data_IF_528337084828
#
_entry.id   IF_528337084828
#
_cell.length_a   1.000
_cell.length_b   1.000
_cell.length_c   1.000
_cell.angle_alpha   90.00
_cell.angle_beta   90.00
_cell.angle_gamma   90.00
#
_symmetry.space_group_name_H-M   'P 1'
#
loop_
_entity.id
_entity.type
_entity.pdbx_description
1 polymer ?
#
# COMPACT_ATOMS: atom_id res chain seq x y z
N UNK A 1 6.05 -15.06 -19.87
CA UNK A 1 6.72 -13.54 -20.86
C UNK A 1 6.18 -12.75 -20.53
N UNK A 2 5.35 -12.30 -19.61
CA UNK A 2 5.11 -11.49 -19.13
C UNK A 2 5.40 -11.27 -17.57
N UNK A 3 5.68 -12.17 -16.95
CA UNK A 3 6.39 -11.83 -15.93
C UNK A 3 8.20 -11.58 -15.57
N UNK A 4 8.44 -11.86 -16.77
CA UNK A 4 10.35 -11.96 -16.48
C UNK A 4 10.41 -10.52 -16.28
N UNK A 5 9.59 -9.57 -16.30
CA UNK A 5 9.79 -8.04 -15.91
C UNK A 5 9.35 -7.98 -14.92
N UNK A 6 8.35 -8.62 -14.25
CA UNK A 6 7.73 -8.35 -12.98
C UNK A 6 8.79 -8.20 -11.75
N UNK A 7 8.97 -6.83 -10.99
CA UNK A 7 9.51 -7.54 -10.08
C UNK A 7 8.96 -7.28 -8.34
N UNK A 8 9.17 -7.46 -7.25
CA UNK A 8 8.18 -7.03 -6.06
C UNK A 8 9.17 -7.09 -4.49
N UNK A 9 9.47 -5.98 -4.15
CA UNK A 9 9.91 -5.33 -2.89
C UNK A 9 9.04 -5.19 -1.80
N UNK A 10 9.37 -5.33 -0.81
CA UNK A 10 8.63 -5.25 0.51
C UNK A 10 10.01 -4.04 1.36
N UNK A 11 9.16 -3.03 2.38
CA UNK A 11 9.88 -3.00 3.51
C UNK A 11 9.46 -3.62 4.82
N UNK A 12 9.95 -2.72 5.82
CA UNK A 12 9.54 -3.94 6.75
C UNK A 12 7.90 -4.03 7.36
N UNK A 13 6.95 -3.66 7.16
CA UNK A 13 5.98 -3.20 7.55
C UNK A 13 4.78 -4.95 7.30
N UNK A 14 5.44 -4.94 6.14
CA UNK A 14 4.19 -6.60 5.71
C UNK A 14 5.13 -7.35 4.92
N UNK A 15 6.73 -7.94 5.51
CA UNK A 15 7.32 -8.65 4.63
C UNK A 15 6.77 -10.30 4.55
N UNK A 16 6.08 -10.70 5.81
CA UNK A 16 5.12 -12.15 4.89
C UNK A 16 4.62 -12.21 4.10
N UNK A 17 3.49 -11.17 4.44
CA UNK A 17 2.24 -11.18 3.17
C UNK A 17 3.20 -10.80 1.51
N UNK A 18 4.36 -9.86 1.76
CA UNK A 18 4.72 -9.83 0.35
C UNK A 18 5.74 -11.10 -0.07
N UNK A 19 6.58 -11.85 0.65
CA UNK A 19 6.76 -13.72 0.44
C UNK A 19 6.01 -14.36 0.06
N UNK A 20 4.47 -13.93 0.75
CA UNK A 20 3.12 -15.09 -0.08
C UNK A 20 2.62 -14.42 -1.25
N UNK A 21 2.97 -13.38 -1.43
CA UNK A 21 2.40 -12.75 -2.79
C UNK A 21 3.16 -13.36 -4.58
N UNK A 22 4.47 -13.01 -3.61
CA UNK A 22 5.57 -12.80 -4.53
C UNK A 22 5.96 -14.99 -4.42
N UNK A 23 5.28 -15.81 -4.14
CA UNK A 23 5.36 -17.18 -3.62
C UNK A 23 4.13 -17.54 -4.95
N UNK A 24 2.94 -16.68 -4.91
CA UNK A 24 1.77 -17.15 -5.43
C UNK A 24 2.21 -17.06 -6.78
N UNK A 25 2.85 -15.55 -7.29
CA UNK A 25 3.98 -15.27 -8.67
C UNK A 25 4.37 -16.13 -8.85
N UNK A 26 4.96 -16.91 -8.09
CA UNK A 26 5.56 -17.86 -8.64
C UNK A 26 7.61 -16.72 -9.16
N UNK A 27 7.80 -15.77 -8.07
CA UNK A 27 8.77 -15.05 -8.29
C UNK A 27 9.48 -14.93 -6.79
N UNK A 28 10.46 -14.49 -7.28
CA UNK A 28 11.13 -14.47 -5.93
C UNK A 28 11.09 -12.74 -5.42
N UNK A 29 11.55 -12.59 -3.95
CA UNK A 29 11.52 -11.44 -3.61
C UNK A 29 12.56 -10.75 -4.20
N UNK A 30 12.28 -9.47 -4.39
CA UNK A 30 13.69 -8.51 -4.61
C UNK A 30 14.43 -8.00 -3.55
N UNK A 31 15.60 -7.90 -3.63
CA UNK A 31 16.73 -8.13 -3.00
C UNK A 31 16.75 -6.23 -2.70
N UNK A 32 16.60 -6.07 -1.46
CA UNK A 32 16.76 -4.56 -1.20
C UNK A 32 16.98 -4.89 0.64
N UNK A 33 17.94 -3.89 1.06
CA UNK A 33 18.17 -3.53 2.41
C UNK A 33 17.55 -2.10 2.75
N UNK A 34 16.24 -2.27 3.74
CA UNK A 34 15.07 -1.68 4.43
C UNK A 34 16.04 -1.70 5.76
N UNK A 35 16.84 -0.52 6.60
CA UNK A 35 17.27 -0.70 7.89
C UNK A 35 17.19 0.77 8.07
N UNK A 36 17.62 1.04 9.29
CA UNK A 36 17.90 2.32 10.05
C UNK A 36 19.22 3.09 10.54
N UNK A 37 19.78 4.00 10.19
CA UNK A 37 20.91 4.34 10.52
C UNK A 37 20.99 4.38 12.37
N UNK A 38 21.68 4.88 13.16
CA UNK A 38 22.28 4.48 14.47
C UNK A 38 21.06 5.35 15.51
N UNK A 39 20.75 6.75 14.26
CA UNK A 39 19.96 8.11 14.86
C UNK A 39 18.45 7.83 14.65
N UNK A 40 18.04 6.35 13.91
CA UNK A 40 16.54 5.99 13.32
C UNK A 40 16.27 6.47 12.22
N UNK A 41 16.94 7.67 11.22
CA UNK A 41 16.91 7.71 10.10
C UNK A 41 16.55 6.20 8.66
N UNK A 42 16.14 6.31 8.07
CA UNK A 42 15.78 5.30 7.04
C UNK A 42 16.54 4.99 6.29
N UNK A 43 17.33 3.85 6.19
CA UNK A 43 18.34 3.58 4.88
C UNK A 43 17.88 2.70 4.03
N UNK A 44 17.75 2.79 2.80
CA UNK A 44 17.69 1.94 1.16
C UNK A 44 18.65 1.63 0.73
N UNK A 45 18.73 0.33 0.29
CA UNK A 45 19.32 0.09 -1.16
C UNK A 45 19.02 -1.33 -1.91
N UNK A 46 18.85 -0.60 -3.14
CA UNK A 46 18.60 -1.67 -4.13
C UNK A 46 19.75 -2.90 -4.84
N UNK A 47 19.65 -4.25 -3.74
CA UNK A 47 20.80 -4.92 -4.07
C UNK A 47 20.54 -5.66 -5.44
N UNK A 48 19.45 -5.07 -6.31
CA UNK A 48 19.79 -6.02 -7.68
C UNK A 48 19.43 -4.58 -9.18
N UNK A 49 19.09 -5.39 -10.11
CA UNK A 49 19.01 -4.56 -11.48
C UNK A 49 17.86 -4.46 -11.86
N UNK A 50 17.37 -3.21 -11.34
CA UNK A 50 15.97 -2.99 -11.43
C UNK A 50 15.67 -2.41 -12.75
N UNK A 51 16.41 -1.95 -13.60
CA UNK A 51 16.07 -1.13 -15.05
C UNK A 51 15.21 -1.51 -16.00
N UNK A 52 14.51 -0.68 -16.40
CA UNK A 52 13.16 -0.78 -17.16
C UNK A 52 12.28 -1.87 -16.47
N UNK A 53 12.51 -2.66 -15.34
CA UNK A 53 11.54 -3.58 -14.86
C UNK A 53 10.35 -2.84 -14.10
N UNK A 54 9.00 -3.71 -14.60
CA UNK A 54 7.92 -3.34 -13.96
C UNK A 54 7.81 -3.72 -12.22
N UNK A 55 8.01 -2.88 -10.80
CA UNK A 55 8.25 -3.21 -10.01
C UNK A 55 6.94 -2.82 -9.08
N UNK A 56 6.90 -3.64 -8.17
CA UNK A 56 5.96 -3.44 -7.17
C UNK A 56 5.93 -3.42 -6.12
N UNK A 57 6.09 -1.92 -5.23
CA UNK A 57 6.29 -1.96 -3.82
C UNK A 57 5.08 -2.39 -2.60
N UNK A 58 5.28 -3.58 -2.35
CA UNK A 58 4.16 -4.01 -1.53
C UNK A 58 4.51 -3.73 0.09
N UNK A 59 3.90 -2.54 0.53
CA UNK A 59 4.36 -2.15 1.98
C UNK A 59 2.78 -1.15 2.39
N UNK A 60 2.38 -2.15 3.55
CA UNK A 60 0.98 -1.04 4.04
C UNK A 60 2.16 0.22 4.81
N UNK A 61 1.27 1.37 5.10
CA UNK A 61 1.88 2.58 6.27
C UNK A 61 0.94 2.00 7.18
N UNK A 62 0.94 0.99 7.97
CA UNK A 62 0.72 0.74 9.06
C UNK A 62 1.12 0.80 10.34
N UNK A 63 0.94 0.99 11.56
CA UNK A 63 1.94 1.22 12.50
C UNK A 63 3.30 0.55 12.46
N UNK A 64 4.56 1.35 13.08
CA UNK A 64 4.31 2.65 12.82
C UNK A 64 4.45 3.21 11.71
N UNK A 65 3.25 4.34 11.75
CA UNK A 65 2.97 5.16 10.35
C UNK A 65 3.97 5.69 9.73
N UNK A 66 4.43 6.53 10.21
CA UNK A 66 5.67 7.70 9.77
C UNK A 66 6.70 6.49 9.19
N UNK A 67 7.16 6.10 10.16
CA UNK A 67 8.25 5.21 9.55
C UNK A 67 8.06 4.31 8.17
N UNK A 68 7.25 3.29 8.12
CA UNK A 68 7.02 2.66 7.35
C UNK A 68 6.53 3.66 5.62
N UNK A 69 5.79 4.70 5.75
CA UNK A 69 5.21 5.82 4.98
C UNK A 69 7.01 6.37 4.27
N UNK A 70 7.96 6.78 4.82
CA UNK A 70 9.09 6.95 4.69
C UNK A 70 9.97 6.04 3.88
N UNK A 71 9.69 4.86 4.71
CA UNK A 71 10.22 3.40 4.12
C UNK A 71 9.92 3.37 2.25
N UNK A 72 8.58 3.49 2.32
CA UNK A 72 7.93 3.12 0.79
C UNK A 72 8.20 4.72 -0.02
N UNK A 73 8.35 5.32 0.70
CA UNK A 73 9.05 6.80 -0.20
C UNK A 73 10.07 6.64 -0.17
N UNK A 74 11.58 6.05 0.22
CA UNK A 74 12.75 6.08 0.04
C UNK A 74 13.10 4.76 -0.99
N UNK A 75 12.17 4.04 -0.53
CA UNK A 75 12.37 2.83 -1.65
C UNK A 75 11.82 3.53 -3.06
N UNK A 76 11.06 3.88 -3.41
CA UNK A 76 10.81 4.52 -4.66
C UNK A 76 11.48 5.57 -5.22
N UNK A 77 11.95 6.67 -4.58
CA UNK A 77 13.12 7.40 -5.02
C UNK A 77 14.13 6.61 -5.31
N UNK A 78 14.93 5.70 -4.64
CA UNK A 78 15.84 4.68 -4.63
C UNK A 78 15.53 3.77 -6.07
N UNK A 79 14.30 3.09 -6.45
CA UNK A 79 13.83 2.38 -7.73
C UNK A 79 14.05 3.56 -8.83
N UNK A 80 13.48 4.50 -8.79
CA UNK A 80 13.31 5.21 -9.89
C UNK A 80 14.68 6.29 -10.13
N UNK A 81 15.68 6.45 -9.05
CA UNK A 81 16.91 6.72 -9.30
C UNK A 81 17.89 5.58 -9.93
N UNK A 82 17.83 4.22 -9.47
CA UNK A 82 17.71 2.68 -10.26
C UNK A 82 17.35 2.88 -11.87
N UNK A 83 16.64 3.72 -12.08
CA UNK A 83 15.89 3.54 -13.73
C UNK A 83 14.73 2.38 -13.79
N UNK A 84 14.22 1.97 -12.75
CA UNK A 84 13.11 1.22 -12.70
C UNK A 84 12.32 1.84 -14.34
N UNK A 85 11.17 0.86 -14.99
CA UNK A 85 10.36 1.03 -15.75
C UNK A 85 9.16 1.91 -15.64
N UNK A 86 8.42 0.75 -14.51
CA UNK A 86 6.97 1.54 -13.97
C UNK A 86 7.55 1.24 -12.36
N UNK A 87 7.08 2.23 -11.73
CA UNK A 87 6.76 1.84 -9.96
C UNK A 87 5.16 1.73 -9.90
N UNK A 88 4.97 0.64 -8.68
CA UNK A 88 3.83 0.39 -8.09
C UNK A 88 3.63 0.90 -7.06
N UNK A 89 2.97 0.73 -6.57
CA UNK A 89 2.93 1.18 -4.80
C UNK A 89 1.77 -0.02 -4.49
N UNK A 90 2.21 -1.04 -3.84
CA UNK A 90 0.72 -1.70 -3.22
C UNK A 90 0.51 -1.69 -1.56
N UNK A 91 -0.16 -0.71 -1.52
CA UNK A 91 -0.71 -0.68 0.17
C UNK A 91 -1.48 -0.80 0.90
N UNK A 92 -1.65 -2.37 0.61
CA UNK A 92 -3.20 -3.13 1.33
C UNK A 92 -3.73 -2.40 2.86
N UNK A 93 -3.02 -1.41 3.76
CA UNK A 93 -3.31 -0.68 4.15
C UNK A 93 -2.73 0.63 4.16
N UNK A 94 -3.46 1.50 3.51
CA UNK A 94 -3.74 2.58 3.60
C UNK A 94 -3.67 3.85 4.89
N UNK A 95 -2.58 4.21 5.55
CA UNK A 95 -2.28 5.10 6.91
C UNK A 95 -3.12 6.15 6.65
N UNK A 96 -4.09 6.96 7.46
CA UNK A 96 -3.69 8.38 7.60
C UNK A 96 -5.09 8.42 6.81
N UNK A 97 -5.71 7.21 6.17
CA UNK A 97 -7.09 7.14 5.01
C UNK A 97 -8.30 8.06 6.22
N UNK A 98 -8.33 7.84 7.29
CA UNK A 98 -9.38 8.55 8.10
C UNK A 98 -9.19 10.33 8.62
N UNK A 99 -8.34 10.72 7.76
CA UNK A 99 -8.31 12.48 8.45
C UNK A 99 -8.38 12.96 5.90
N UNK A 100 -9.16 12.97 5.74
CA UNK A 100 -9.77 13.27 4.06
C UNK A 100 -10.16 14.25 4.24
N UNK A 101 -11.03 15.01 5.47
CA UNK A 101 -11.45 16.09 4.83
C UNK A 101 -11.58 17.16 6.36
N UNK A 102 -12.03 18.58 6.27
CA UNK A 102 -11.71 19.62 7.16
C UNK A 102 -13.66 19.51 7.87
N UNK A 103 -13.61 19.06 8.47
CA UNK A 103 -15.33 18.76 9.04
C UNK A 103 -15.70 20.58 9.40
N UNK A 104 -16.51 20.84 8.97
CA UNK A 104 -16.71 22.63 9.72
C UNK A 104 -15.78 23.40 9.32
N UNK A 105 -14.74 23.13 8.24
CA UNK A 105 -14.10 24.28 7.72
C UNK A 105 -13.23 24.26 8.81
N UNK A 106 -12.71 22.90 9.84
CA UNK A 106 -11.70 22.84 10.94
C UNK A 106 -10.10 23.44 10.42
N UNK A 107 -9.80 24.03 11.53
CA UNK A 107 -7.87 24.16 10.87
C UNK A 107 -7.59 22.91 10.86
N UNK A 108 -7.25 21.95 10.48
CA UNK A 108 -7.19 20.24 10.16
C UNK A 108 -6.35 20.27 9.01
N UNK A 109 -5.13 19.28 8.94
CA UNK A 109 -4.76 19.12 7.72
C UNK A 109 -5.97 17.76 7.08
N UNK A 110 -5.37 17.71 5.65
CA UNK A 110 -6.14 16.66 5.01
C UNK A 110 -4.86 15.55 4.68
N UNK A 111 -4.55 14.73 5.52
CA UNK A 111 -3.25 14.05 5.90
C UNK A 111 -3.28 12.94 4.41
N UNK A 112 -4.45 12.30 4.43
CA UNK A 112 -4.74 11.60 3.40
C UNK A 112 -4.15 12.01 1.89
N UNK A 113 -4.41 13.25 1.51
CA UNK A 113 -4.22 13.85 0.26
C UNK A 113 -2.90 14.55 0.70
N UNK A 114 -1.74 14.75 1.65
CA UNK A 114 -1.00 14.78 2.02
C UNK A 114 0.10 13.70 1.97
N UNK A 115 -0.37 12.91 2.20
CA UNK A 115 0.53 11.48 1.73
C UNK A 115 0.03 11.07 0.61
N UNK A 116 -1.35 11.07 -0.73
CA UNK A 116 -1.65 11.21 -1.98
C UNK A 116 0.14 11.74 -2.50
N UNK A 117 0.53 12.96 -2.11
CA UNK A 117 1.04 13.66 -2.69
C UNK A 117 2.06 13.40 -2.65
N UNK A 118 3.06 13.15 -1.87
CA UNK A 118 3.87 12.49 -1.80
C UNK A 118 4.04 11.51 -2.07
N UNK A 119 3.55 10.51 -2.45
CA UNK A 119 3.65 9.10 -3.29
C UNK A 119 3.80 9.34 -4.34
N UNK A 120 3.30 10.26 -5.18
CA UNK A 120 3.37 10.97 -6.68
C UNK A 120 4.57 11.83 -7.07
N UNK A 121 4.91 12.69 -5.78
CA UNK A 121 5.96 13.48 -6.12
C UNK A 121 7.24 12.36 -5.56
N UNK A 122 7.31 11.36 -5.08
CA UNK A 122 8.50 10.30 -5.00
C UNK A 122 8.41 9.30 -6.63
N UNK A 123 7.74 9.52 -7.15
CA UNK A 123 7.22 8.90 -8.66
C UNK A 123 6.57 7.62 -8.72
N UNK A 124 5.94 7.12 -7.73
CA UNK A 124 4.83 6.57 -7.94
C UNK A 124 3.86 6.74 -9.31
N UNK A 125 3.61 5.75 -9.91
CA UNK A 125 3.22 5.32 -11.28
C UNK A 125 1.14 5.07 -11.08
N UNK A 126 1.35 4.03 -10.59
CA UNK A 126 0.12 3.82 -9.61
C UNK A 126 -0.18 2.90 -8.72
N UNK A 127 -1.16 2.95 -7.95
CA UNK A 127 -1.37 2.62 -6.17
C UNK A 127 -2.53 1.43 -6.43
N UNK A 128 -2.35 0.41 -5.69
CA UNK A 128 -2.90 -0.26 -5.15
C UNK A 128 -3.33 -0.54 -4.03
N UNK A 129 -4.57 -0.45 -3.33
CA UNK A 129 -4.76 -0.20 -1.59
C UNK A 129 -6.31 -1.39 -1.61
N UNK A 130 -6.08 -2.16 -0.38
CA UNK A 130 -7.29 -2.87 -0.46
C UNK A 130 -8.00 -2.09 0.57
N UNK A 131 -9.55 -1.88 0.72
CA UNK A 131 -10.70 -1.41 1.07
C UNK A 131 -10.46 0.02 1.81
N UNK A 132 -10.22 0.83 1.21
CA UNK A 132 -10.16 2.01 1.75
C UNK A 132 -11.29 2.65 2.36
N UNK A 133 -10.99 3.75 3.68
CA UNK A 133 -11.65 4.51 4.19
C UNK A 133 -12.96 4.98 3.49
N UNK A 134 -12.63 5.35 2.46
CA UNK A 134 -13.60 6.58 1.87
C UNK A 134 -12.67 6.18 0.70
N UNK A 135 -14.33 6.20 -0.41
CA UNK A 135 -13.37 5.97 -1.97
C UNK A 135 -13.06 7.50 -2.98
N UNK A 136 -14.08 8.68 -2.27
CA UNK A 136 -13.60 9.46 -2.44
C UNK A 136 -11.56 9.79 -2.44
N UNK A 137 -11.00 9.18 -1.51
CA UNK A 137 -9.39 8.97 -1.60
C UNK A 137 -8.70 8.59 -2.53
N UNK A 138 -9.75 8.12 -3.70
CA UNK A 138 -9.18 7.94 -4.82
C UNK A 138 -8.75 8.91 -5.90
N UNK A 139 -9.38 10.18 -5.65
CA UNK A 139 -9.78 11.09 -6.25
C UNK A 139 -8.45 12.40 -5.91
N UNK A 140 -8.05 11.39 -4.45
CA UNK A 140 -6.92 12.80 -4.06
C UNK A 140 -5.43 12.23 -4.78
N UNK A 141 -5.53 11.30 -5.47
CA UNK A 141 -4.29 10.78 -6.69
C UNK A 141 -4.96 10.89 -7.70
N UNK A 142 -3.91 12.04 -8.56
CA UNK A 142 -3.67 12.20 -10.18
C UNK A 142 -2.97 11.13 -11.36
N UNK A 143 -3.10 9.73 -10.60
CA UNK A 143 -2.24 8.58 -10.75
C UNK A 143 -3.40 7.44 -10.89
N UNK A 144 -3.42 6.37 -11.98
CA UNK A 144 -4.44 5.30 -11.46
C UNK A 144 -4.53 4.79 -10.15
N UNK A 145 -5.36 4.45 -8.95
CA UNK A 145 -5.72 3.76 -8.39
C UNK A 145 -6.58 2.72 -8.37
N UNK A 146 -6.34 1.85 -7.69
CA UNK A 146 -7.09 0.71 -8.05
C UNK A 146 -7.30 0.12 -6.03
N UNK A 147 -8.69 0.04 -6.01
CA UNK A 147 -9.15 -0.33 -4.69
C UNK A 147 -9.88 -1.80 -4.70
N UNK A 148 -9.01 -2.52 -3.91
CA UNK A 148 -9.78 -4.06 -4.35
C UNK A 148 -10.53 -4.13 -2.43
N UNK A 149 -11.11 -5.33 -2.83
CA UNK A 149 -12.07 -5.04 -1.54
C UNK A 149 -11.83 -6.95 -0.94
N UNK A 150 -11.86 -6.75 0.21
CA UNK A 150 -11.46 -8.22 1.22
C UNK A 150 -12.56 -8.66 1.52
N UNK A 151 -13.79 -8.00 1.34
CA UNK A 151 -15.14 -8.96 1.25
C UNK A 151 -15.32 -10.30 1.06
N UNK A 152 -14.94 -9.96 -0.55
CA UNK A 152 -15.09 -11.92 -0.60
C UNK A 152 -14.43 -13.07 -0.01
N UNK A 153 -13.09 -12.70 0.42
CA UNK A 153 -12.36 -13.62 1.27
C UNK A 153 -13.14 -13.57 2.21
N UNK A 154 -13.38 -12.50 3.46
CA UNK A 154 -14.51 -12.48 4.64
C UNK A 154 -15.77 -12.93 4.59
N UNK A 155 -16.28 -13.19 3.67
CA UNK A 155 -17.96 -13.82 2.93
C UNK A 155 -17.80 -14.95 2.80
N UNK A 156 -16.34 -15.96 2.00
CA UNK A 156 -16.13 -17.07 1.86
C UNK A 156 -16.02 -17.75 3.24
N UNK A 157 -15.30 -16.86 4.22
CA UNK A 157 -14.74 -17.75 5.37
C UNK A 157 -16.48 -17.91 6.17
N UNK A 158 -17.10 -17.19 5.86
CA UNK A 158 -18.34 -16.91 6.77
C UNK A 158 -19.39 -17.99 6.29
N UNK A 159 -19.04 -18.15 4.62
CA UNK A 159 -20.30 -19.08 4.44
C UNK A 159 -19.36 -20.54 4.51
N UNK A 160 -18.54 -20.64 5.03
CA UNK A 160 -17.92 -22.35 5.54
C UNK A 160 -18.00 -22.59 6.93
N UNK A 161 -18.92 -21.78 7.52
CA UNK A 161 -18.75 -21.58 9.05
C UNK A 161 -20.35 -22.01 9.07
N UNK A 162 -21.25 -21.72 7.94
CA UNK A 162 -22.52 -22.32 8.04
C UNK A 162 -23.29 -21.93 9.15
N UNK A 163 -23.62 -20.87 9.47
CA UNK A 163 -24.62 -20.48 10.80
C UNK A 163 -25.68 -20.66 10.48
N UNK A 164 -26.48 -20.82 11.65
CA UNK A 164 -28.31 -20.37 11.14
C UNK A 164 -28.54 -19.29 11.45
N UNK A 165 -29.55 -18.56 11.05
CA UNK A 165 -30.07 -17.67 11.71
C UNK A 165 -29.38 -16.39 11.41
N UNK A 166 -27.99 -16.16 10.56
CA UNK A 166 -26.97 -15.18 10.45
C UNK A 166 -27.64 -13.98 10.38
N UNK A 167 -27.03 -13.41 11.10
CA UNK A 167 -27.80 -11.71 11.35
C UNK A 167 -26.47 -10.46 11.06
N UNK A 168 -26.03 -9.98 10.24
CA UNK A 168 -25.53 -9.27 9.97
C UNK A 168 -25.55 -7.66 11.01
N UNK A 169 -24.73 -7.09 11.33
CA UNK A 169 -25.08 -5.54 12.25
C UNK A 169 -23.89 -4.59 12.03
N UNK A 170 -24.21 -3.66 11.41
CA UNK A 170 -23.54 -2.73 11.09
C UNK A 170 -22.71 -1.69 13.05
N UNK A 171 -22.05 -2.15 13.18
CA UNK A 171 -21.28 -1.22 14.02
C UNK A 171 -21.72 0.53 14.33
N UNK A 172 -21.61 0.90 13.49
CA UNK A 172 -21.85 2.28 13.49
C UNK A 172 -22.52 2.93 12.21
N UNK A 173 -23.03 3.78 11.82
CA UNK A 173 -23.84 4.53 11.12
C UNK A 173 -23.17 4.96 9.41
N UNK A 174 -21.68 4.89 9.43
CA UNK A 174 -21.10 5.10 8.66
C UNK A 174 -20.03 4.01 7.92
N UNK A 175 -20.93 2.56 8.80
CA UNK A 175 -20.25 1.06 8.45
C UNK A 175 -21.54 0.80 7.61
N UNK A 176 -23.12 0.97 7.35
CA UNK A 176 -24.17 0.55 6.65
C UNK A 176 -23.99 0.32 5.54
N UNK A 177 -23.30 1.49 4.63
CA UNK A 177 -22.79 1.26 3.15
C UNK A 177 -22.16 -0.20 2.70
N UNK A 178 -21.03 -0.51 3.93
CA UNK A 178 -19.97 -1.87 3.58
C UNK A 178 -21.13 -2.92 3.73
#
# INVERSE_FOLDING_TARGET
>A
MAYENLMVFTGNANPALAEGVAKNLGIPLGKANVTKFSDGEVMVEINENVRGKDVFVLQSTCSPTNDNLMELILMVDALKRASAGRITAAIPYFGYARQDRRPRSARVAISAKVVANMLEKAGVERVLIMDLHADQIQGFFDIPVDNIYASPILLGDLQKKNYDDLLVVSPDVGGVVR
#
